data_IF_184689055849
#
_entry.id   IF_184689055849
#
_cell.length_a   1.000
_cell.length_b   1.000
_cell.length_c   1.000
_cell.angle_alpha   90.00
_cell.angle_beta   90.00
_cell.angle_gamma   90.00
#
_symmetry.space_group_name_H-M   'P 1'
#
loop_
_entity.id
_entity.type
_entity.pdbx_description
1 polymer ?
#
# COMPACT_ATOMS: atom_id res chain seq x y z
N UNK A 1 -51.57 -11.41 -54.59
CA UNK A 1 -51.34 -12.77 -53.66
C UNK A 1 -50.50 -12.77 -52.85
N UNK A 2 -50.57 -12.53 -51.49
CA UNK A 2 -50.20 -12.97 -50.43
C UNK A 2 -48.60 -13.73 -50.14
N UNK A 3 -47.76 -13.25 -49.45
CA UNK A 3 -46.94 -14.28 -48.88
C UNK A 3 -45.97 -13.42 -47.68
N UNK A 4 -46.45 -14.00 -46.62
CA UNK A 4 -45.94 -13.78 -44.89
C UNK A 4 -44.26 -13.70 -44.83
N UNK A 5 -43.71 -13.02 -44.47
CA UNK A 5 -42.09 -13.20 -43.78
C UNK A 5 -42.69 -12.93 -42.39
N UNK A 6 -42.15 -14.14 -41.84
CA UNK A 6 -41.87 -14.02 -40.25
C UNK A 6 -41.15 -13.01 -39.19
N UNK A 7 -41.87 -12.95 -38.08
CA UNK A 7 -40.47 -11.96 -36.96
C UNK A 7 -40.30 -13.02 -36.37
N UNK A 8 -38.67 -13.38 -36.40
CA UNK A 8 -37.30 -13.70 -35.37
C UNK A 8 -36.68 -13.38 -34.85
N UNK A 9 -36.53 -12.69 -34.16
CA UNK A 9 -34.81 -12.83 -33.45
C UNK A 9 -33.91 -12.00 -33.87
N UNK A 10 -34.04 -11.05 -33.08
CA UNK A 10 -32.86 -9.56 -32.66
C UNK A 10 -32.71 -9.72 -31.33
N UNK A 11 -31.87 -10.61 -30.75
CA UNK A 11 -30.90 -10.79 -29.78
C UNK A 11 -30.37 -9.43 -29.48
N UNK A 12 -31.29 -8.50 -28.97
CA UNK A 12 -30.27 -7.07 -28.28
C UNK A 12 -29.17 -7.39 -27.29
N UNK A 13 -28.20 -7.63 -27.98
CA UNK A 13 -26.84 -7.53 -27.47
C UNK A 13 -26.71 -6.17 -26.62
N UNK A 14 -27.34 -6.06 -25.15
CA UNK A 14 -27.06 -4.49 -24.70
C UNK A 14 -25.71 -4.68 -24.72
N UNK A 15 -25.29 -3.24 -25.67
CA UNK A 15 -24.18 -2.64 -25.52
C UNK A 15 -23.88 -2.04 -23.98
N UNK A 16 -22.77 -1.94 -23.69
CA UNK A 16 -22.22 -0.98 -22.10
C UNK A 16 -22.39 0.13 -22.56
N UNK A 17 -23.03 0.94 -22.12
CA UNK A 17 -22.68 2.59 -21.96
C UNK A 17 -21.35 3.11 -21.79
N UNK A 18 -20.95 3.07 -22.33
CA UNK A 18 -19.69 3.38 -22.48
C UNK A 18 -19.41 5.11 -22.28
N UNK A 19 -19.20 5.49 -20.84
CA UNK A 19 -19.21 6.61 -20.27
C UNK A 19 -17.55 7.54 -20.73
N UNK A 20 -17.06 8.16 -21.72
CA UNK A 20 -16.20 8.41 -22.14
C UNK A 20 -14.88 9.14 -21.81
N UNK A 21 -15.05 9.09 -19.77
CA UNK A 21 -14.68 10.02 -18.92
C UNK A 21 -14.31 9.34 -17.73
N UNK A 22 -14.74 7.86 -17.72
CA UNK A 22 -14.29 6.71 -16.31
C UNK A 22 -13.39 5.64 -17.01
N UNK A 23 -12.40 5.79 -16.39
CA UNK A 23 -11.19 4.92 -16.99
C UNK A 23 -11.61 3.14 -16.19
N UNK A 24 -12.61 3.32 -14.76
CA UNK A 24 -13.03 2.37 -13.85
C UNK A 24 -13.97 1.32 -14.82
N UNK A 25 -13.75 0.09 -15.11
CA UNK A 25 -14.74 -0.95 -15.60
C UNK A 25 -15.57 -0.97 -14.61
N UNK A 26 -16.76 -1.07 -14.80
CA UNK A 26 -18.46 -0.98 -13.97
C UNK A 26 -18.12 -2.85 -13.72
N UNK A 27 -17.34 -2.96 -12.49
CA UNK A 27 -17.76 -4.10 -11.85
C UNK A 27 -19.48 -4.39 -11.84
N UNK A 28 -20.09 -5.39 -12.42
CA UNK A 28 -21.63 -5.70 -11.84
C UNK A 28 -21.62 -6.37 -10.60
N UNK A 29 -22.57 -6.17 -10.07
CA UNK A 29 -23.08 -5.95 -9.15
C UNK A 29 -23.34 -7.98 -8.79
N UNK A 30 -22.75 -8.57 -8.03
CA UNK A 30 -23.30 -9.60 -7.98
C UNK A 30 -24.45 -9.77 -7.09
N UNK A 31 -25.18 -10.98 -8.03
CA UNK A 31 -27.07 -11.24 -7.87
C UNK A 31 -26.60 -11.77 -6.64
N UNK A 32 -27.65 -11.90 -5.50
CA UNK A 32 -27.95 -12.64 -4.56
C UNK A 32 -28.32 -13.78 -5.26
N UNK A 33 -27.44 -15.33 -4.51
CA UNK A 33 -28.35 -16.21 -4.90
C UNK A 33 -29.65 -16.70 -4.40
N UNK A 34 -30.47 -17.05 -5.57
CA UNK A 34 -32.24 -17.51 -5.22
C UNK A 34 -32.06 -18.62 -4.65
N UNK A 35 -33.00 -18.26 -3.62
CA UNK A 35 -33.73 -19.23 -2.22
C UNK A 35 -33.79 -20.83 -3.31
N UNK A 36 -33.23 -21.94 -2.58
CA UNK A 36 -33.76 -22.99 -3.12
C UNK A 36 -35.25 -23.51 -3.19
N UNK A 37 -35.88 -23.71 -4.03
CA UNK A 37 -37.58 -24.16 -3.44
C UNK A 37 -37.82 -25.62 -2.43
N UNK A 38 -38.85 -24.92 -1.66
CA UNK A 38 -39.12 -26.03 -0.86
C UNK A 38 -40.23 -27.60 -1.36
N UNK A 39 -39.33 -28.66 -1.49
CA UNK A 39 -39.98 -29.51 -1.68
C UNK A 39 -41.15 -29.32 -0.41
N UNK A 40 -42.68 -30.43 -1.12
CA UNK A 40 -43.43 -31.03 0.72
C UNK A 40 -42.69 -31.67 1.48
N UNK A 41 -42.70 -31.48 2.86
CA UNK A 41 -42.89 -32.51 3.59
C UNK A 41 -43.11 -33.57 3.90
N UNK A 42 -42.06 -35.12 4.12
CA UNK A 42 -42.31 -35.95 4.55
C UNK A 42 -42.16 -35.94 6.23
N UNK A 43 -43.08 -37.07 7.06
CA UNK A 43 -43.44 -36.98 8.31
C UNK A 43 -42.47 -36.85 9.42
N UNK A 44 -42.53 -37.00 10.09
CA UNK A 44 -41.67 -36.08 11.57
C UNK A 44 -41.01 -37.55 12.36
N UNK A 45 -39.70 -37.58 11.85
CA UNK A 45 -38.92 -38.14 12.91
C UNK A 45 -38.28 -37.46 14.01
N UNK A 46 -38.27 -37.85 15.26
CA UNK A 46 -37.87 -37.21 16.13
C UNK A 46 -36.48 -36.62 16.00
N UNK A 47 -36.03 -35.31 16.23
CA UNK A 47 -34.54 -35.26 15.75
C UNK A 47 -34.14 -35.97 17.43
N UNK A 48 -32.92 -36.63 16.77
CA UNK A 48 -31.96 -37.37 17.81
C UNK A 48 -31.10 -36.62 18.14
N UNK A 49 -31.01 -35.94 19.53
CA UNK A 49 -30.67 -34.82 20.09
C UNK A 49 -28.67 -35.28 19.93
N UNK A 50 -28.04 -34.98 18.52
CA UNK A 50 -26.49 -34.42 18.66
C UNK A 50 -25.89 -34.00 20.07
N UNK A 51 -25.21 -35.31 20.55
CA UNK A 51 -24.19 -34.96 21.46
C UNK A 51 -23.41 -33.54 21.65
N UNK A 52 -23.66 -32.54 22.60
CA UNK A 52 -23.52 -31.48 22.14
C UNK A 52 -21.67 -31.40 22.99
N UNK A 53 -20.92 -31.04 21.69
CA UNK A 53 -19.00 -30.96 22.21
C UNK A 53 -19.25 -30.25 23.18
N UNK A 54 -18.59 -30.92 24.39
CA UNK A 54 -18.17 -29.43 25.32
C UNK A 54 -17.01 -28.93 25.16
N UNK A 55 -17.44 -27.24 24.99
CA UNK A 55 -17.16 -26.08 24.50
C UNK A 55 -15.88 -26.43 25.42
N UNK A 56 -14.75 -25.80 24.73
CA UNK A 56 -13.36 -25.73 25.38
C UNK A 56 -13.58 -24.25 26.56
N UNK A 57 -12.57 -24.65 27.09
CA UNK A 57 -12.35 -23.09 28.17
C UNK A 57 -12.46 -22.11 27.48
N UNK A 58 -11.50 -21.85 26.25
CA UNK A 58 -11.03 -20.52 25.40
C UNK A 58 -12.54 -20.48 23.95
N UNK A 59 -13.45 -21.45 23.92
CA UNK A 59 -13.97 -21.43 22.89
C UNK A 59 -14.60 -20.20 22.72
N UNK A 60 -15.07 -19.48 24.02
CA UNK A 60 -15.87 -17.89 23.39
C UNK A 60 -14.68 -16.91 22.99
N UNK A 61 -13.52 -16.59 23.75
CA UNK A 61 -12.13 -16.33 23.41
C UNK A 61 -12.36 -16.20 21.95
N UNK A 62 -12.04 -17.72 21.20
CA UNK A 62 -11.75 -18.09 19.89
C UNK A 62 -13.03 -17.42 18.55
N UNK A 63 -14.21 -17.82 19.74
CA UNK A 63 -15.34 -17.22 19.19
C UNK A 63 -15.47 -15.72 18.69
N UNK A 64 -14.99 -15.11 19.63
CA UNK A 64 -14.84 -13.49 19.29
C UNK A 64 -13.62 -12.90 18.20
N UNK A 65 -12.60 -13.57 18.82
CA UNK A 65 -11.34 -13.70 17.85
C UNK A 65 -11.56 -13.99 16.22
N UNK A 66 -12.16 -15.10 16.25
CA UNK A 66 -13.37 -15.37 15.02
C UNK A 66 -13.92 -14.54 14.03
N UNK A 67 -15.13 -13.78 14.89
CA UNK A 67 -15.74 -13.00 14.82
C UNK A 67 -15.56 -11.34 14.51
N UNK A 68 -14.04 -10.46 14.84
CA UNK A 68 -13.41 -9.62 14.50
C UNK A 68 -12.57 -9.74 13.60
N UNK A 69 -11.95 -10.80 13.14
CA UNK A 69 -10.97 -10.70 12.31
C UNK A 69 -11.63 -11.11 11.26
N UNK A 70 -12.57 -12.11 11.01
CA UNK A 70 -13.28 -12.47 9.58
C UNK A 70 -14.81 -11.79 9.56
N UNK A 71 -15.07 -10.06 10.65
CA UNK A 71 -15.89 -9.67 10.52
C UNK A 71 -15.55 -8.86 8.97
N UNK A 72 -17.27 -8.84 7.86
CA UNK A 72 -16.95 -8.37 6.24
C UNK A 72 -16.62 -7.21 6.50
N UNK A 73 -16.08 -6.74 5.79
CA UNK A 73 -16.09 -4.98 5.33
C UNK A 73 -17.09 -4.34 5.03
N UNK A 74 -17.26 -3.00 5.21
CA UNK A 74 -18.37 -2.38 5.22
C UNK A 74 -18.64 -1.81 3.42
N UNK A 75 -19.71 -2.06 3.13
CA UNK A 75 -19.98 -1.64 1.80
C UNK A 75 -19.71 -0.65 1.14
N UNK A 76 -18.87 -0.38 -0.43
CA UNK A 76 -18.09 0.15 -0.91
C UNK A 76 -18.89 1.55 -0.83
N UNK A 77 -17.85 2.77 -0.67
CA UNK A 77 -18.43 4.27 -0.64
C UNK A 77 -19.32 4.44 -1.49
N UNK A 78 -20.70 4.73 -1.61
CA UNK A 78 -21.52 5.79 -2.41
C UNK A 78 -21.55 7.43 -2.54
N UNK A 79 -20.65 8.30 -3.36
CA UNK A 79 -20.49 9.65 -2.99
C UNK A 79 -21.43 10.36 -4.43
N UNK A 80 -22.40 11.55 -4.19
CA UNK A 80 -23.14 11.84 -4.49
C UNK A 80 -22.33 12.52 -5.86
N UNK A 81 -22.17 13.38 -6.94
CA UNK A 81 -21.88 13.75 -8.01
C UNK A 81 -20.79 14.49 -7.18
N UNK A 82 -21.22 15.83 -6.54
CA UNK A 82 -20.44 17.39 -6.09
C UNK A 82 -19.32 16.28 -5.03
N UNK A 83 -19.89 15.39 -4.00
CA UNK A 83 -18.47 14.71 -3.34
C UNK A 83 -17.70 13.85 -3.86
N UNK A 84 -18.14 13.38 -4.76
CA UNK A 84 -17.31 13.03 -5.54
C UNK A 84 -16.42 13.55 -6.52
N UNK A 85 -16.41 14.56 -7.22
CA UNK A 85 -15.70 15.91 -7.51
C UNK A 85 -14.47 16.37 -6.36
N UNK A 86 -15.66 16.79 -5.60
CA UNK A 86 -14.37 17.37 -4.44
C UNK A 86 -14.00 16.14 -3.63
N UNK A 87 -13.87 14.90 -3.83
CA UNK A 87 -12.68 14.00 -3.52
C UNK A 87 -11.97 13.60 -4.58
N UNK A 88 -12.00 13.88 -6.06
CA UNK A 88 -11.37 13.74 -7.24
C UNK A 88 -10.30 14.57 -7.16
N UNK A 89 -11.19 16.09 -6.98
CA UNK A 89 -10.17 17.12 -7.34
C UNK A 89 -8.79 17.30 -6.26
N UNK A 90 -9.14 16.87 -4.77
CA UNK A 90 -8.23 16.50 -3.68
C UNK A 90 -7.45 15.60 -4.11
N UNK A 91 -7.67 14.30 -4.81
CA UNK A 91 -6.97 13.19 -4.58
C UNK A 91 -5.80 13.54 -6.02
N UNK A 92 -6.51 14.55 -6.52
CA UNK A 92 -5.69 14.94 -7.73
C UNK A 92 -4.40 16.06 -7.37
N UNK A 93 -5.06 16.89 -6.22
CA UNK A 93 -3.67 17.55 -6.28
C UNK A 93 -2.87 17.01 -5.13
N UNK A 94 -3.39 16.16 -4.27
CA UNK A 94 -2.48 15.33 -3.40
C UNK A 94 -1.38 14.43 -4.17
N UNK A 95 -1.71 14.08 -5.61
CA UNK A 95 -0.90 13.50 -6.49
C UNK A 95 0.01 14.34 -7.02
N UNK A 96 -0.20 15.04 -7.10
CA UNK A 96 0.76 16.29 -7.91
C UNK A 96 1.09 16.48 -6.60
N UNK A 97 1.06 17.23 -5.33
CA UNK A 97 2.03 17.48 -4.15
C UNK A 97 3.19 16.56 -4.32
N UNK A 98 2.56 14.86 -4.14
CA UNK A 98 3.82 13.90 -3.80
C UNK A 98 4.58 13.77 -4.70
N UNK A 99 4.45 14.39 -6.40
CA UNK A 99 5.17 14.05 -7.16
C UNK A 99 5.87 15.42 -7.30
N UNK A 100 5.89 16.45 -6.89
CA UNK A 100 6.56 17.58 -6.32
C UNK A 100 7.49 16.75 -5.50
N UNK A 101 7.35 16.59 -4.32
CA UNK A 101 8.08 16.04 -3.52
C UNK A 101 9.13 15.06 -3.77
N UNK A 102 8.59 13.89 -4.20
CA UNK A 102 9.19 13.31 -4.87
C UNK A 102 10.46 13.70 -5.63
N UNK A 103 10.14 14.46 -6.85
CA UNK A 103 11.18 15.38 -7.38
C UNK A 103 12.19 16.11 -6.96
N UNK A 104 11.59 17.24 -5.76
CA UNK A 104 12.33 17.68 -4.66
C UNK A 104 13.49 16.66 -4.16
N UNK A 105 13.15 15.83 -3.39
CA UNK A 105 14.15 14.82 -3.14
C UNK A 105 15.30 14.11 -3.83
N UNK A 106 14.64 14.19 -5.44
CA UNK A 106 15.61 13.22 -6.39
C UNK A 106 16.26 14.06 -6.79
N UNK A 107 16.35 15.54 -6.60
CA UNK A 107 17.08 16.76 -7.12
C UNK A 107 17.91 16.90 -6.28
N UNK A 108 17.66 16.89 -4.72
CA UNK A 108 18.60 17.01 -3.97
C UNK A 108 19.36 15.73 -3.60
N UNK A 109 19.03 14.96 -3.73
CA UNK A 109 19.71 13.40 -3.74
C UNK A 109 21.11 13.65 -5.20
N UNK A 110 20.67 13.92 -6.10
CA UNK A 110 21.43 14.47 -7.00
C UNK A 110 22.38 15.27 -7.10
N UNK A 111 22.04 16.82 -6.42
CA UNK A 111 23.01 17.51 -6.08
C UNK A 111 24.10 16.91 -5.42
N UNK A 112 23.81 15.89 -3.98
CA UNK A 112 24.87 15.37 -3.28
C UNK A 112 25.52 14.64 -3.65
N UNK A 113 25.20 13.73 -4.89
CA UNK A 113 26.04 12.86 -5.74
C UNK A 113 26.76 13.70 -6.36
N UNK A 114 26.33 14.57 -7.17
CA UNK A 114 27.37 15.44 -7.57
C UNK A 114 28.25 16.44 -7.11
N UNK A 115 27.82 16.87 -5.77
CA UNK A 115 28.97 17.28 -5.03
C UNK A 115 30.24 15.96 -4.40
N UNK A 116 29.35 15.14 -4.51
CA UNK A 116 30.50 13.61 -3.75
C UNK A 116 31.57 13.21 -4.77
N UNK A 117 30.65 13.10 -5.92
CA UNK A 117 31.32 12.99 -6.79
C UNK A 117 32.87 13.85 -7.70
N UNK A 118 32.46 15.01 -7.81
CA UNK A 118 33.46 16.01 -7.83
C UNK A 118 34.34 16.20 -7.24
N UNK A 119 34.28 15.75 -5.70
CA UNK A 119 35.42 16.07 -4.61
C UNK A 119 35.80 14.34 -4.54
N UNK A 120 35.30 13.75 -5.07
CA UNK A 120 36.43 11.99 -5.53
C UNK A 120 37.11 12.30 -6.57
N UNK A 121 36.82 12.73 -7.62
CA UNK A 121 37.39 13.00 -8.85
C UNK A 121 38.53 14.00 -8.53
N UNK A 122 38.27 15.14 -7.52
CA UNK A 122 39.70 16.07 -7.51
C UNK A 122 40.82 15.29 -6.47
N UNK A 123 39.83 14.46 -5.70
CA UNK A 123 41.22 13.73 -4.74
C UNK A 123 41.42 12.44 -5.33
N UNK A 124 40.96 11.97 -6.88
CA UNK A 124 41.63 11.16 -7.60
C UNK A 124 43.06 12.00 -7.65
N UNK A 125 42.90 13.14 -8.63
CA UNK A 125 44.30 13.85 -9.29
C UNK A 125 45.19 14.41 -8.13
N UNK A 126 44.83 14.68 -6.60
CA UNK A 126 45.45 15.00 -5.75
C UNK A 126 46.52 14.20 -4.92
N UNK A 127 47.69 15.10 -5.26
CA UNK A 127 49.10 14.14 -4.43
C UNK A 127 48.87 14.06 -2.62
N UNK A 128 49.07 12.74 -2.65
CA UNK A 128 48.76 12.41 -0.81
C UNK A 128 50.08 13.36 -0.06
N UNK A 129 49.83 13.77 1.25
CA UNK A 129 50.15 14.14 2.10
C UNK A 129 51.47 13.12 2.27
N UNK A 130 52.58 13.78 2.73
CA UNK A 130 53.87 12.90 3.16
C UNK A 130 54.62 12.00 2.04
N UNK A 131 54.47 12.44 1.41
CA UNK A 131 55.47 10.95 0.29
C UNK A 131 54.72 10.61 -0.47
N UNK A 132 53.06 10.03 -0.24
CA UNK A 132 51.97 9.36 -1.06
C UNK A 132 51.84 9.91 -2.21
N UNK A 133 52.19 9.01 -3.38
CA UNK A 133 51.75 8.88 -4.58
C UNK A 133 50.02 9.52 -4.67
N UNK A 134 49.55 9.88 -5.91
CA UNK A 134 48.95 10.23 -6.78
C UNK A 134 47.63 9.34 -6.33
N UNK A 135 46.41 9.86 -5.77
CA UNK A 135 45.35 9.06 -6.28
C UNK A 135 45.23 7.61 -4.79
N UNK A 136 46.09 8.32 -3.61
CA UNK A 136 46.38 6.97 -2.17
C UNK A 136 44.84 7.89 -1.48
N UNK A 137 44.63 8.57 -1.24
CA UNK A 137 43.38 8.87 -0.38
C UNK A 137 42.50 8.83 -0.94
N UNK A 138 42.40 8.93 -2.11
CA UNK A 138 40.75 8.18 -3.52
C UNK A 138 40.98 6.67 -2.79
N UNK A 139 41.74 6.04 -2.99
CA UNK A 139 41.90 4.20 -2.87
C UNK A 139 41.45 4.36 -1.56
N UNK A 140 42.08 4.59 -0.43
CA UNK A 140 41.70 5.02 1.33
C UNK A 140 39.89 4.89 1.19
N UNK A 141 39.52 6.27 0.34
CA UNK A 141 38.17 6.49 1.00
C UNK A 141 37.04 5.70 0.57
N UNK A 142 37.93 4.89 -0.79
CA UNK A 142 36.83 4.07 -1.42
C UNK A 142 36.70 2.59 -0.82
N UNK A 143 37.27 2.68 0.29
CA UNK A 143 37.44 1.01 1.06
C UNK A 143 36.02 1.38 1.58
N UNK A 144 35.76 -0.22 1.51
CA UNK A 144 33.80 -0.19 2.53
C UNK A 144 34.47 -0.63 3.72
N UNK A 145 35.06 -0.83 4.68
CA UNK A 145 35.51 -1.57 5.71
C UNK A 145 33.90 -1.21 6.50
N UNK A 146 33.53 -1.78 7.47
CA UNK A 146 33.15 -1.81 8.33
C UNK A 146 31.57 -1.10 7.78
N UNK A 147 31.09 -0.67 6.83
CA UNK A 147 30.13 -0.34 6.03
C UNK A 147 28.47 -1.44 6.07
N UNK A 148 29.16 -2.87 5.70
CA UNK A 148 28.26 -3.66 5.83
C UNK A 148 28.03 -4.76 6.80
N UNK A 149 28.67 -4.44 8.53
CA UNK A 149 28.32 -4.92 9.57
C UNK A 149 27.48 -4.19 10.39
N UNK A 150 26.86 -5.18 11.43
CA UNK A 150 26.14 -4.50 12.37
C UNK A 150 26.54 -3.33 12.72
N UNK A 151 27.49 -2.92 13.10
CA UNK A 151 27.83 -1.71 13.71
C UNK A 151 28.16 -0.75 12.56
N UNK A 152 27.30 -0.92 11.62
CA UNK A 152 27.77 0.30 10.48
C UNK A 152 27.19 1.85 10.43
N UNK A 153 26.26 1.71 10.98
CA UNK A 153 25.35 2.79 12.09
C UNK A 153 25.41 2.93 13.28
N UNK A 154 25.67 4.10 13.95
CA UNK A 154 25.18 3.72 15.48
C UNK A 154 23.77 4.29 16.06
N UNK A 155 23.45 3.04 16.63
CA UNK A 155 21.69 3.41 17.44
C UNK A 155 21.50 4.38 17.43
N UNK A 156 22.11 5.11 18.24
CA UNK A 156 21.98 6.64 18.76
C UNK A 156 21.53 7.34 17.22
N UNK A 157 22.09 6.99 16.58
CA UNK A 157 21.56 8.50 15.44
C UNK A 157 20.51 8.10 14.96
N UNK A 158 20.28 6.35 14.61
CA UNK A 158 18.96 5.80 14.15
C UNK A 158 17.44 6.26 14.86
N UNK A 159 18.05 7.23 15.10
CA UNK A 159 16.38 7.77 16.43
C UNK A 159 15.33 8.14 15.34
N UNK A 160 14.09 8.07 15.33
CA UNK A 160 12.83 8.56 14.41
C UNK A 160 12.82 9.88 14.54
N UNK A 161 12.48 11.12 14.27
CA UNK A 161 11.24 12.15 14.26
C UNK A 161 10.40 11.65 14.99
N UNK A 162 10.10 12.46 15.98
CA UNK A 162 8.98 12.77 16.43
C UNK A 162 7.96 13.75 16.39
N UNK A 163 6.87 13.76 16.56
CA UNK A 163 5.81 15.63 16.80
C UNK A 163 6.19 16.13 17.56
N UNK A 164 6.62 16.41 18.82
CA UNK A 164 6.93 16.67 19.54
C UNK A 164 8.10 16.44 20.72
N UNK A 165 9.00 17.14 21.08
CA UNK A 165 10.28 16.76 21.16
C UNK A 165 10.15 16.22 22.92
N UNK A 166 10.76 15.64 23.07
CA UNK A 166 10.87 15.34 24.90
C UNK A 166 10.99 16.26 25.81
N UNK A 167 11.19 16.23 27.05
CA UNK A 167 11.40 17.01 27.98
C UNK A 167 12.61 17.60 27.72
N UNK A 168 14.09 16.75 27.52
CA UNK A 168 15.36 17.29 27.23
C UNK A 168 15.30 17.06 25.59
N UNK A 169 15.54 17.70 25.10
CA UNK A 169 15.66 17.70 23.60
C UNK A 169 16.96 17.45 23.21
N UNK A 170 17.92 18.07 24.06
CA UNK A 170 19.59 17.29 23.47
C UNK A 170 20.37 17.43 24.98
N UNK A 171 20.78 16.45 24.58
CA UNK A 171 21.91 15.83 26.12
C UNK A 171 23.38 16.72 25.57
N UNK A 172 23.16 17.75 26.47
CA UNK A 172 24.93 18.70 26.36
C UNK A 172 25.90 17.96 27.67
N UNK A 173 25.30 17.14 28.13
CA UNK A 173 26.10 16.71 29.64
C UNK A 173 26.77 15.80 29.11
N UNK A 174 27.07 15.12 27.06
CA UNK A 174 27.44 13.93 27.21
C UNK A 174 28.98 13.54 27.71
N UNK A 175 29.50 12.72 27.61
CA UNK A 175 30.82 12.31 28.09
C UNK A 175 31.52 11.26 27.27
N UNK A 176 32.08 11.37 26.89
CA UNK A 176 33.25 9.99 25.77
C UNK A 176 33.49 8.86 26.15
#
# INVERSE_FOLDING_TARGET
MASLFSLRGFFARSAPTTRLFSTTSSAQARTPPKPPVKKPAAKPTTPRRKHQQTKSENFYRIRTLKQNMFSPAPPPLRMARLRHLRHWTIHRAWQLFRRQQHLDIEQERHRMYSGMYNACEELRKTVGPSGRGEGYLYRVAMEKKGVWGTEAVPIEYARFQTEFPGPQAWNHEWKR
#
